data_IF_970294523164
#
_entry.id   IF_970294523164
#
_cell.length_a   1.000
_cell.length_b   1.000
_cell.length_c   1.000
_cell.angle_alpha   90.00
_cell.angle_beta   90.00
_cell.angle_gamma   90.00
#
_symmetry.space_group_name_H-M   'P 1'
#
loop_
_entity.id
_entity.type
_entity.pdbx_description
1 polymer ?
#
# COMPACT_ATOMS: atom_id res chain seq x y z
N UNK A 1 8.05 -11.54 -2.37
CA UNK A 1 8.55 -12.05 -1.88
C UNK A 1 9.42 -13.11 -2.44
N UNK A 2 10.44 -13.02 -3.36
CA UNK A 2 11.34 -13.37 -3.85
C UNK A 2 12.53 -13.07 -4.18
N UNK A 3 13.11 -11.84 -3.33
CA UNK A 3 14.04 -11.27 -3.26
C UNK A 3 15.24 -11.31 -2.07
N UNK A 4 15.13 -12.58 -1.33
CA UNK A 4 15.80 -13.54 -0.36
C UNK A 4 16.24 -14.25 -0.14
N UNK A 5 16.57 -15.19 -1.35
CA UNK A 5 17.17 -16.18 -1.80
C UNK A 5 18.50 -16.29 -3.13
N UNK A 6 19.16 -15.15 -3.27
CA UNK A 6 20.40 -15.26 -4.31
C UNK A 6 21.20 -14.15 -4.08
N UNK A 7 21.97 -14.36 -2.57
CA UNK A 7 22.86 -13.38 -1.88
C UNK A 7 24.12 -13.72 -2.03
N UNK A 8 23.79 -15.35 -2.97
CA UNK A 8 25.26 -16.10 -2.49
C UNK A 8 25.71 -16.46 -4.26
N UNK A 9 25.42 -15.73 -4.82
CA UNK A 9 25.99 -16.51 -6.27
C UNK A 9 26.47 -15.30 -7.14
N UNK A 10 27.70 -14.99 -6.51
CA UNK A 10 28.81 -14.09 -7.36
C UNK A 10 28.52 -14.36 -8.93
N UNK A 11 27.45 -13.96 -9.72
CA UNK A 11 27.76 -13.48 -10.96
C UNK A 11 27.30 -12.66 -11.76
N UNK A 12 28.20 -12.40 -12.90
CA UNK A 12 27.79 -10.80 -13.55
C UNK A 12 27.09 -10.48 -14.00
N UNK A 13 26.07 -9.06 -13.47
CA UNK A 13 24.89 -8.69 -13.72
C UNK A 13 24.83 -8.28 -14.88
N UNK A 14 25.83 -8.46 -15.79
CA UNK A 14 25.55 -7.91 -17.11
C UNK A 14 25.18 -8.82 -18.17
N UNK A 15 25.56 -10.44 -17.86
CA UNK A 15 25.16 -11.56 -18.61
C UNK A 15 23.88 -11.70 -18.70
N UNK A 16 22.80 -11.06 -17.75
CA UNK A 16 21.54 -12.05 -17.35
C UNK A 16 20.43 -10.91 -17.70
N UNK A 17 20.72 -9.31 -18.11
CA UNK A 17 20.47 -8.21 -18.27
C UNK A 17 20.65 -8.75 -20.17
N UNK A 18 21.18 -9.28 -20.41
CA UNK A 18 21.30 -9.37 -21.81
C UNK A 18 19.69 -10.12 -22.48
N UNK A 19 19.80 -11.63 -21.45
CA UNK A 19 18.73 -12.56 -21.93
C UNK A 19 17.33 -12.02 -21.41
N UNK A 20 17.00 -11.08 -20.83
CA UNK A 20 15.79 -10.35 -20.67
C UNK A 20 15.59 -9.65 -21.30
N UNK A 21 16.02 -8.96 -22.24
CA UNK A 21 15.85 -7.70 -23.24
C UNK A 21 15.51 -8.29 -24.89
N UNK A 22 15.64 -9.37 -25.17
CA UNK A 22 15.21 -10.27 -26.44
C UNK A 22 13.88 -11.19 -26.24
N UNK A 23 13.09 -10.75 -24.72
CA UNK A 23 11.56 -11.06 -24.64
C UNK A 23 10.99 -9.73 -24.96
N UNK A 24 11.09 -9.19 -26.66
CA UNK A 24 9.97 -7.94 -26.95
C UNK A 24 8.38 -8.59 -26.82
N UNK A 25 7.75 -8.13 -25.54
CA UNK A 25 6.93 -8.18 -25.32
C UNK A 25 6.65 -6.55 -24.93
N UNK A 26 5.54 -5.61 -25.25
CA UNK A 26 5.60 -4.19 -25.05
C UNK A 26 5.12 -4.24 -23.23
N UNK A 27 5.96 -4.74 -22.70
CA UNK A 27 5.18 -4.17 -21.18
C UNK A 27 4.65 -3.04 -20.79
N UNK A 28 4.91 -1.95 -21.61
CA UNK A 28 3.91 -0.89 -21.31
C UNK A 28 2.59 -0.69 -21.35
N UNK A 29 2.06 -1.83 -22.60
CA UNK A 29 0.52 -2.04 -22.93
C UNK A 29 0.13 -3.23 -21.96
N UNK A 30 0.82 -3.69 -21.56
CA UNK A 30 0.68 -5.12 -20.25
C UNK A 30 0.31 -4.56 -19.26
N UNK A 31 1.52 -3.24 -18.83
CA UNK A 31 0.86 -2.63 -18.00
C UNK A 31 -0.24 -1.41 -17.71
N UNK A 32 -0.59 -0.87 -18.75
CA UNK A 32 -1.73 -0.06 -18.92
C UNK A 32 -3.24 -0.92 -18.87
N UNK A 33 -2.82 -1.84 -19.30
CA UNK A 33 -4.01 -3.20 -19.55
C UNK A 33 -4.11 -3.33 -18.21
N UNK A 34 -3.29 -4.09 -17.31
CA UNK A 34 -3.47 -4.37 -15.98
C UNK A 34 -3.90 -3.27 -14.76
N UNK A 35 -3.19 -1.84 -15.15
CA UNK A 35 -3.39 -0.97 -14.19
C UNK A 35 -4.75 -0.66 -14.09
N UNK A 36 -5.76 -0.18 -15.32
CA UNK A 36 -7.37 0.02 -15.02
C UNK A 36 -7.62 -1.02 -14.07
N UNK A 37 -7.79 -2.31 -14.03
CA UNK A 37 -8.49 -3.40 -13.65
C UNK A 37 -8.12 -3.15 -11.83
N UNK A 38 -6.75 -2.71 -11.66
CA UNK A 38 -6.52 -3.17 -9.93
C UNK A 38 -6.98 -1.65 -9.57
N UNK A 39 -7.29 -0.41 -10.51
CA UNK A 39 -7.67 0.48 -9.58
C UNK A 39 -9.14 0.20 -9.26
N UNK A 40 -9.98 -0.68 -10.37
CA UNK A 40 -11.51 -1.18 -10.41
C UNK A 40 -11.26 -1.75 -8.89
N UNK A 41 -10.69 -2.76 -8.94
CA UNK A 41 -10.51 -3.55 -7.94
C UNK A 41 -9.84 -3.07 -6.43
N UNK A 42 -9.00 -1.97 -6.31
CA UNK A 42 -8.66 -1.44 -5.14
C UNK A 42 -10.17 -0.32 -5.01
N UNK A 43 -10.76 0.01 -5.52
CA UNK A 43 -12.07 1.02 -5.50
C UNK A 43 -13.27 -0.08 -5.02
N UNK A 44 -13.97 -0.82 -5.42
CA UNK A 44 -14.98 -1.82 -5.05
C UNK A 44 -14.36 -2.94 -4.23
N UNK A 45 -12.94 -3.41 -4.11
CA UNK A 45 -12.95 -4.48 -3.44
C UNK A 45 -12.77 -3.97 -1.97
N UNK A 46 -11.17 -3.26 -2.10
CA UNK A 46 -10.81 -2.88 -1.02
C UNK A 46 -11.39 -1.34 0.00
N UNK A 47 -11.69 -0.63 -0.98
CA UNK A 47 -12.55 1.04 -0.07
C UNK A 47 -13.80 0.35 0.34
N UNK A 48 -14.17 -0.04 -0.85
CA UNK A 48 -15.80 -0.50 -0.49
C UNK A 48 -16.13 -0.92 0.61
N UNK A 49 -15.45 -2.36 0.71
CA UNK A 49 -15.70 -2.99 1.99
C UNK A 49 -15.36 -3.14 3.38
N UNK A 50 -14.35 -1.84 2.96
CA UNK A 50 -14.16 -0.84 4.06
C UNK A 50 -15.09 0.10 4.85
N UNK A 51 -15.37 0.69 3.85
CA UNK A 51 -16.81 1.62 4.02
C UNK A 51 -18.27 0.90 4.68
N UNK A 52 -18.47 -0.76 3.98
CA UNK A 52 -19.65 -1.48 4.45
C UNK A 52 -19.15 -1.63 5.77
N UNK A 53 -18.20 -1.93 6.09
CA UNK A 53 -17.53 -2.34 7.71
C UNK A 53 -17.92 -1.51 8.31
N UNK A 54 -17.76 0.33 8.19
CA UNK A 54 -17.84 1.09 8.97
C UNK A 54 -19.49 1.50 8.79
N UNK A 55 -20.32 1.05 8.20
CA UNK A 55 -21.79 1.11 7.74
C UNK A 55 -22.61 0.44 8.84
N UNK A 56 -22.01 -1.00 9.13
CA UNK A 56 -22.28 -2.11 10.11
C UNK A 56 -21.77 -1.60 11.18
N UNK A 57 -20.82 -0.80 11.75
CA UNK A 57 -20.65 -0.74 12.92
C UNK A 57 -21.69 0.71 13.76
N UNK A 58 -22.30 1.01 12.80
CA UNK A 58 -23.50 2.18 12.98
C UNK A 58 -23.99 1.28 13.67
N UNK A 59 -24.28 1.83 15.36
CA UNK A 59 -25.33 0.70 16.61
C UNK A 59 -27.20 1.11 15.88
N UNK A 60 -27.50 0.26 15.08
CA UNK A 60 -29.29 0.63 15.65
C UNK A 60 -29.99 0.05 16.31
N UNK A 61 -28.89 -0.63 17.42
CA UNK A 61 -29.68 -0.74 18.86
C UNK A 61 -30.57 0.13 19.63
N UNK A 62 -31.69 -0.72 20.17
CA UNK A 62 -32.95 0.05 20.54
C UNK A 62 -32.24 -0.07 22.05
N UNK A 63 -31.39 -0.47 22.75
CA UNK A 63 -31.45 -0.51 24.13
C UNK A 63 -30.04 0.06 24.81
N UNK A 64 -30.55 0.75 25.56
CA UNK A 64 -29.40 1.79 25.80
C UNK A 64 -27.88 0.77 26.74
N UNK A 65 -26.73 1.21 26.84
CA UNK A 65 -25.53 0.75 27.47
C UNK A 65 -25.96 0.79 28.74
N UNK A 66 -25.45 -0.69 29.63
CA UNK A 66 -25.13 -0.98 30.97
C UNK A 66 -24.93 0.08 31.54
N UNK A 67 -25.10 0.33 32.75
CA UNK A 67 -24.54 1.57 33.50
C UNK A 67 -23.91 1.25 34.71
N UNK A 68 -22.66 1.06 35.04
CA UNK A 68 -22.11 0.49 35.93
C UNK A 68 -21.94 1.83 37.55
N UNK A 69 -23.40 1.28 38.57
CA UNK A 69 -23.04 2.32 39.54
C UNK A 69 -22.15 1.94 40.44
N UNK A 70 -21.68 2.41 41.35
CA UNK A 70 -20.56 2.30 42.24
C UNK A 70 -21.30 1.86 42.97
N UNK A 71 -21.15 0.58 43.51
CA UNK A 71 -22.14 0.26 44.92
C UNK A 71 -21.70 0.74 46.31
N UNK A 72 -22.21 0.64 46.77
CA UNK A 72 -21.68 2.25 48.50
C UNK A 72 -20.37 1.49 49.05
N UNK A 73 -19.56 2.50 49.28
CA UNK A 73 -18.25 2.03 50.04
C UNK A 73 -18.82 1.15 51.69
N UNK A 74 -18.44 0.32 51.06
CA UNK A 74 -18.78 -0.44 52.62
C UNK A 74 -17.15 -0.23 53.81
N UNK A 75 -17.92 0.35 54.11
CA UNK A 75 -17.19 0.59 55.42
C UNK A 75 -16.48 -0.12 56.53
N UNK A 76 -15.36 -0.71 55.98
CA UNK A 76 -14.87 -2.45 56.48
C UNK A 76 -14.34 -1.78 57.92
N UNK A 77 -15.14 -2.02 59.06
CA UNK A 77 -14.37 -1.94 60.15
C UNK A 77 -14.76 -3.45 61.14
N UNK A 78 -15.22 -4.53 60.38
CA UNK A 78 -16.03 -6.11 60.97
C UNK A 78 -15.25 -7.10 60.23
N UNK A 79 -14.18 -7.95 60.78
CA UNK A 79 -13.82 -9.03 59.96
C UNK A 79 -14.49 -10.63 60.14
N UNK A 80 -16.36 -10.01 60.13
CA UNK A 80 -17.15 -11.36 60.52
C UNK A 80 -17.73 -11.85 59.06
N UNK A 81 -17.82 -11.22 57.37
CA UNK A 81 -18.60 -11.67 56.66
C UNK A 81 -18.00 -12.13 55.31
N UNK A 82 -16.95 -12.60 55.48
CA UNK A 82 -16.24 -12.56 54.13
C UNK A 82 -17.07 -14.27 53.28
N UNK A 83 -17.83 -14.88 53.73
CA UNK A 83 -18.64 -15.72 52.64
C UNK A 83 -19.77 -14.90 51.72
N UNK A 84 -19.99 -13.89 52.48
CA UNK A 84 -21.36 -12.59 52.12
C UNK A 84 -21.05 -11.75 51.01
N UNK A 85 -19.60 -11.40 51.13
CA UNK A 85 -18.89 -10.48 50.42
C UNK A 85 -18.36 -11.12 49.00
N UNK A 86 -18.31 -12.58 48.78
CA UNK A 86 -17.77 -12.79 47.31
C UNK A 86 -19.26 -13.32 46.29
N UNK A 87 -20.20 -12.93 46.98
CA UNK A 87 -21.58 -12.90 45.81
C UNK A 87 -21.64 -11.54 45.85
N UNK A 88 -21.31 -10.52 46.61
CA UNK A 88 -21.33 -8.80 45.69
C UNK A 88 -20.44 -8.09 45.01
N UNK A 89 -19.50 -9.30 44.80
CA UNK A 89 -17.99 -8.58 43.76
C UNK A 89 -18.92 -8.92 42.59
N UNK A 90 -20.05 -8.71 42.10
CA UNK A 90 -20.80 -8.52 40.80
C UNK A 90 -19.58 -7.34 40.56
N UNK A 91 -18.67 -7.59 39.56
CA UNK A 91 -17.82 -6.22 38.93
C UNK A 91 -18.48 -5.78 37.95
N UNK A 92 -18.55 -4.43 38.38
CA UNK A 92 -19.68 -3.63 37.94
C UNK A 92 -18.98 -3.22 36.38
N UNK A 93 -19.81 -4.29 35.67
CA UNK A 93 -20.07 -4.41 33.98
C UNK A 93 -20.78 -3.04 33.55
N UNK A 94 -20.02 -2.58 32.67
CA UNK A 94 -20.40 -1.02 32.47
C UNK A 94 -19.60 0.20 32.04
N UNK A 95 -20.11 1.35 31.95
CA UNK A 95 -19.53 2.53 32.05
C UNK A 95 -19.91 3.11 33.38
N UNK A 96 -18.63 3.63 34.07
CA UNK A 96 -18.66 4.48 35.17
C UNK A 96 -19.90 6.07 35.20
N UNK A 97 -20.43 6.16 36.07
CA UNK A 97 -21.55 7.02 35.83
C UNK A 97 -20.69 9.07 35.49
N UNK A 98 -19.69 8.79 35.79
CA UNK A 98 -18.62 10.17 35.40
C UNK A 98 -18.60 10.51 33.67
N UNK A 99 -19.00 9.69 32.72
CA UNK A 99 -19.34 9.77 31.43
C UNK A 99 -20.57 10.12 30.87
N UNK A 100 -20.79 11.18 30.85
CA UNK A 100 -22.70 11.69 30.24
C UNK A 100 -22.87 11.05 28.75
N UNK A 101 -22.15 10.35 28.40
CA UNK A 101 -22.54 10.25 26.97
C UNK A 101 -23.18 8.80 26.88
N UNK A 102 -23.11 7.82 28.22
CA UNK A 102 -22.97 6.52 27.99
C UNK A 102 -24.66 6.74 28.42
N UNK A 103 -25.66 7.67 28.94
CA UNK A 103 -26.79 7.57 29.20
C UNK A 103 -27.87 7.70 27.71
N UNK A 104 -27.06 8.09 26.64
CA UNK A 104 -27.97 8.33 25.42
C UNK A 104 -27.41 7.44 24.64
N UNK A 105 -26.34 6.64 24.79
CA UNK A 105 -25.62 5.90 24.05
C UNK A 105 -26.47 4.49 23.81
N UNK A 106 -26.75 4.00 22.77
CA UNK A 106 -27.41 2.65 22.56
C UNK A 106 -26.02 1.68 22.39
N UNK A 107 -26.41 0.63 23.05
CA UNK A 107 -25.31 -0.59 23.20
C UNK A 107 -25.10 -1.51 21.85
N UNK A 108 -23.98 -1.61 21.79
CA UNK A 108 -23.43 -1.85 20.48
C UNK A 108 -23.90 -3.73 20.30
N UNK A 109 -24.69 -4.03 19.58
CA UNK A 109 -24.42 -5.65 19.68
C UNK A 109 -23.24 -6.41 18.66
N UNK A 110 -23.19 -7.68 19.75
CA UNK A 110 -21.91 -7.88 19.78
C UNK A 110 -21.61 -8.95 17.62
N UNK A 111 -22.86 -9.14 17.47
CA UNK A 111 -22.84 -9.79 15.99
C UNK A 111 -22.92 -8.34 14.92
N UNK A 112 -23.38 -7.47 14.99
CA UNK A 112 -22.56 -6.27 14.55
C UNK A 112 -21.47 -5.85 14.38
N UNK A 113 -20.90 -6.03 15.85
CA UNK A 113 -19.28 -5.79 15.65
C UNK A 113 -18.50 -6.56 15.34
N UNK A 114 -18.60 -8.18 15.70
CA UNK A 114 -18.03 -9.20 15.09
C UNK A 114 -17.62 -9.12 13.16
N UNK A 115 -19.08 -8.82 12.65
CA UNK A 115 -19.35 -8.64 11.04
C UNK A 115 -18.69 -7.40 10.44
N UNK A 116 -18.64 -6.64 10.99
CA UNK A 116 -18.00 -5.17 10.55
C UNK A 116 -16.75 -5.47 10.94
N UNK A 117 -16.09 -5.91 12.09
CA UNK A 117 -14.30 -6.41 12.14
C UNK A 117 -14.15 -7.43 10.92
N UNK A 118 -15.08 -8.32 11.15
CA UNK A 118 -14.49 -9.40 9.65
C UNK A 118 -14.58 -8.40 8.38
N UNK A 119 -15.10 -7.79 8.08
CA UNK A 119 -15.04 -6.83 6.61
C UNK A 119 -14.05 -5.89 6.85
N UNK A 120 -13.44 -5.32 7.96
CA UNK A 120 -12.81 -4.59 8.30
C UNK A 120 -11.00 -5.48 8.38
N UNK A 121 -11.51 -6.31 8.61
CA UNK A 121 -9.83 -7.32 8.86
C UNK A 121 -9.65 -8.10 7.43
N UNK A 122 -10.44 -8.27 6.39
CA UNK A 122 -10.49 -8.42 5.21
C UNK A 122 -9.82 -7.14 4.60
N UNK A 123 -10.91 -5.93 3.90
CA UNK A 123 -10.51 -4.97 4.05
C UNK A 123 -9.03 -4.27 3.86
N UNK A 124 -8.50 -3.78 5.03
CA UNK A 124 -7.21 -3.51 5.36
C UNK A 124 -6.02 -4.09 4.96
N UNK A 125 -5.38 -5.25 4.58
CA UNK A 125 -4.32 -6.22 3.72
C UNK A 125 -4.98 -5.57 2.50
N UNK A 126 -5.93 -6.01 1.65
CA UNK A 126 -6.27 -5.64 0.33
C UNK A 126 -5.97 -4.35 0.20
N UNK A 127 -6.96 -3.46 0.98
CA UNK A 127 -6.12 -1.85 0.62
C UNK A 127 -4.92 -1.38 0.48
N UNK A 128 -4.27 -1.74 1.67
CA UNK A 128 -2.53 -1.68 2.07
C UNK A 128 -1.82 -2.55 1.05
N UNK A 129 -1.63 -3.39 0.57
CA UNK A 129 -0.72 -3.85 -0.99
C UNK A 129 -1.70 -2.98 -1.98
N UNK A 130 -2.67 -3.18 -2.53
CA UNK A 130 -3.14 -2.56 -3.41
C UNK A 130 -2.93 -0.75 -3.84
N UNK A 131 -2.87 -0.56 -2.69
CA UNK A 131 -2.19 1.48 -2.74
C UNK A 131 -0.71 1.42 -2.82
N UNK A 132 0.26 -0.15 -2.54
CA UNK A 132 1.29 0.30 -2.42
C UNK A 132 2.07 -0.24 -3.85
N UNK A 133 1.03 -1.18 -4.55
CA UNK A 133 1.33 -1.84 -5.50
C UNK A 133 1.28 -0.59 -6.72
N UNK A 134 0.12 0.32 -6.52
CA UNK A 134 0.19 1.19 -7.48
C UNK A 134 0.89 2.87 -7.14
N UNK A 135 1.12 2.62 -6.27
CA UNK A 135 2.50 3.61 -5.93
C UNK A 135 3.60 3.40 -6.44
N UNK A 136 4.09 1.94 -6.52
CA UNK A 136 5.43 1.47 -7.30
C UNK A 136 5.34 1.55 -8.56
N UNK A 137 4.23 1.62 -9.31
CA UNK A 137 3.94 1.69 -10.30
C UNK A 137 3.88 2.97 -10.69
N UNK A 138 3.29 3.92 -10.24
CA UNK A 138 3.33 5.52 -10.96
C UNK A 138 4.41 5.98 -10.85
N UNK A 139 5.57 5.34 -9.43
CA UNK A 139 6.72 6.42 -9.48
C UNK A 139 7.86 6.04 -10.35
N UNK A 140 7.52 4.80 -11.17
CA UNK A 140 8.75 4.96 -11.97
C UNK A 140 10.42 4.47 -11.33
N UNK A 141 11.20 4.71 -12.43
CA UNK A 141 12.55 3.81 -11.54
C UNK A 141 13.27 5.62 -11.10
N UNK A 142 12.64 6.38 -11.17
CA UNK A 142 13.28 7.44 -10.07
C UNK A 142 13.20 7.15 -8.81
N UNK A 143 14.06 7.95 -7.93
CA UNK A 143 14.07 7.38 -6.07
C UNK A 143 13.02 7.12 -5.19
N UNK A 144 12.92 5.77 -5.87
CA UNK A 144 11.25 4.90 -5.25
C UNK A 144 11.72 4.80 -3.61
N UNK A 145 12.93 4.56 -3.05
CA UNK A 145 12.88 4.47 -1.92
C UNK A 145 12.29 5.78 -0.92
N UNK A 146 12.66 6.88 -1.28
CA UNK A 146 12.48 8.20 -0.36
C UNK A 146 11.30 8.36 -0.10
N UNK A 147 10.00 8.09 -1.35
CA UNK A 147 8.62 8.05 -1.33
C UNK A 147 7.93 6.52 -1.00
N UNK A 148 8.65 5.17 -0.82
CA UNK A 148 8.47 4.56 -0.33
C UNK A 148 8.21 4.38 1.43
N UNK A 149 9.43 5.60 1.72
CA UNK A 149 9.86 5.57 2.91
C UNK A 149 8.88 6.73 3.46
N UNK A 150 8.43 7.44 2.73
CA UNK A 150 7.36 8.64 3.33
C UNK A 150 6.07 7.82 3.38
N UNK A 151 5.94 7.16 2.92
CA UNK A 151 4.25 6.45 2.53
C UNK A 151 4.13 5.60 3.57
N UNK A 152 5.60 4.51 3.84
CA UNK A 152 5.76 3.91 5.13
C UNK A 152 5.75 4.88 6.44
N UNK A 153 6.77 6.03 6.33
CA UNK A 153 6.68 6.57 7.94
C UNK A 153 5.45 7.24 7.99
N UNK A 154 4.46 7.56 7.00
CA UNK A 154 3.17 8.34 7.08
C UNK A 154 2.40 7.06 8.01
N UNK A 155 2.08 5.67 7.48
CA UNK A 155 1.68 4.69 7.75
C UNK A 155 1.55 4.04 9.18
N UNK A 156 3.03 4.20 9.48
CA UNK A 156 3.64 3.78 10.93
C UNK A 156 3.04 5.30 11.54
N UNK A 157 2.94 6.88 11.65
CA UNK A 157 2.45 7.80 12.34
C UNK A 157 1.18 7.34 12.48
N UNK A 158 0.75 7.10 11.59
CA UNK A 158 -0.65 6.54 11.33
C UNK A 158 -1.18 5.89 12.79
N UNK A 159 -0.15 4.72 12.73
CA UNK A 159 -0.79 3.84 14.14
C UNK A 159 -0.40 4.47 15.09
N UNK A 160 1.05 5.26 15.11
CA UNK A 160 0.70 5.79 16.98
C UNK A 160 -0.44 6.83 17.72
N UNK A 161 -0.82 7.45 16.54
CA UNK A 161 -1.82 8.63 16.55
C UNK A 161 -3.31 8.11 16.55
N UNK A 162 -3.25 6.80 15.86
CA UNK A 162 -4.63 6.66 15.81
C UNK A 162 -5.47 6.17 17.38
N UNK A 163 -4.50 5.71 18.15
CA UNK A 163 -5.31 5.26 19.60
C UNK A 163 -5.28 6.15 20.31
N UNK A 164 -4.52 7.23 20.59
CA UNK A 164 -4.30 8.81 21.11
C UNK A 164 -5.61 9.28 20.48
N UNK A 165 -5.62 9.84 19.03
CA UNK A 165 -7.34 10.44 19.11
C UNK A 165 -8.04 9.29 18.95
N UNK A 166 -8.57 8.04 18.69
CA UNK A 166 -9.77 7.23 19.24
C UNK A 166 -10.02 7.30 20.96
N UNK A 167 -8.86 7.52 21.57
CA UNK A 167 -9.31 7.39 22.83
C UNK A 167 -9.85 8.91 23.75
N UNK A 168 -8.88 10.12 23.09
CA UNK A 168 -9.35 11.20 23.46
C UNK A 168 -10.94 11.19 23.05
N UNK A 169 -11.39 11.15 21.50
CA UNK A 169 -12.71 11.31 21.44
C UNK A 169 -13.97 10.01 22.35
N UNK A 170 -13.04 9.27 22.44
CA UNK A 170 -14.08 8.49 23.53
C UNK A 170 -14.07 9.13 24.29
N UNK A 171 -13.26 8.97 25.28
CA UNK A 171 -13.20 9.84 26.50
C UNK A 171 -14.43 11.01 26.82
N UNK A 172 -14.56 12.02 25.72
CA UNK A 172 -15.00 13.12 25.84
C UNK A 172 -16.60 12.95 24.98
N UNK A 173 -16.56 12.42 23.71
CA UNK A 173 -17.68 12.70 22.93
C UNK A 173 -18.23 11.43 22.83
N UNK A 174 -18.23 10.11 23.62
CA UNK A 174 -18.50 8.77 23.17
C UNK A 174 -18.09 7.98 22.20
N UNK A 175 -18.82 6.71 21.94
CA UNK A 175 -18.78 6.03 21.08
C UNK A 175 -19.67 6.52 19.50
N UNK A 176 -20.94 7.18 19.39
CA UNK A 176 -21.05 7.43 18.23
C UNK A 176 -20.16 8.26 17.44
N UNK A 177 -19.86 9.31 18.44
CA UNK A 177 -18.61 10.30 17.55
C UNK A 177 -17.36 9.68 17.05
N UNK A 178 -17.06 8.70 17.98
CA UNK A 178 -15.60 8.16 17.26
C UNK A 178 -16.20 7.01 15.75
N UNK A 179 -16.93 6.48 16.20
CA UNK A 179 -17.49 5.56 14.89
C UNK A 179 -17.84 6.75 13.96
N UNK A 180 -18.81 7.35 13.93
CA UNK A 180 -18.97 8.47 12.72
C UNK A 180 -18.07 9.60 12.25
N UNK A 181 -17.15 10.08 13.30
CA UNK A 181 -15.70 10.73 12.64
C UNK A 181 -14.39 9.54 11.64
N UNK A 182 -14.68 8.67 12.36
CA UNK A 182 -13.74 7.31 11.61
C UNK A 182 -14.06 6.88 10.79
N UNK A 183 -16.02 6.60 10.16
CA UNK A 183 -16.19 6.62 8.75
C UNK A 183 -16.54 7.64 8.19
N UNK A 184 -16.53 8.74 8.85
CA UNK A 184 -16.51 10.06 7.78
C UNK A 184 -15.17 10.52 6.95
N UNK A 185 -14.11 10.00 8.00
CA UNK A 185 -13.01 10.38 7.36
C UNK A 185 -12.44 9.16 6.49
N UNK A 186 -12.71 7.94 6.37
CA UNK A 186 -12.59 6.61 5.17
C UNK A 186 -13.11 7.43 4.36
N UNK A 187 -14.73 7.73 3.85
CA UNK A 187 -15.54 8.01 3.10
C UNK A 187 -15.03 9.01 2.33
N UNK A 188 -14.59 10.36 2.90
CA UNK A 188 -13.90 11.14 2.51
C UNK A 188 -12.70 10.71 1.75
N UNK A 189 -11.82 9.99 2.54
CA UNK A 189 -10.38 9.21 1.30
C UNK A 189 -11.06 8.48 0.51
N UNK A 190 -12.28 7.52 0.52
CA UNK A 190 -12.64 7.36 -0.58
C UNK A 190 -12.93 8.12 -2.18
N UNK A 191 -13.92 9.40 -1.90
CA UNK A 191 -13.76 10.77 -2.57
C UNK A 191 -12.88 10.91 -2.99
N UNK A 192 -11.81 11.50 -1.97
CA UNK A 192 -10.75 11.73 -2.50
C UNK A 192 -9.96 10.96 -3.77
N UNK A 193 -10.26 9.45 -3.71
CA UNK A 193 -9.04 8.78 -4.53
C UNK A 193 -10.29 8.67 -6.04
N UNK A 194 -11.39 8.94 -5.57
CA UNK A 194 -12.16 8.98 -7.31
C UNK A 194 -12.33 10.10 -8.03
N UNK A 195 -11.81 11.50 -6.87
CA UNK A 195 -11.36 12.65 -7.97
C UNK A 195 -10.13 12.39 -8.57
N UNK A 196 -9.36 12.14 -7.64
CA UNK A 196 -7.82 11.49 -8.11
C UNK A 196 -7.50 11.06 -9.10
N UNK A 197 -8.47 10.19 -9.04
CA UNK A 197 -8.41 8.55 -10.21
C UNK A 197 -8.76 9.27 -11.70
N UNK A 198 -9.89 9.55 -11.65
CA UNK A 198 -10.17 10.58 -13.07
C UNK A 198 -8.91 11.28 -13.38
N UNK A 199 -8.08 11.96 -12.45
CA UNK A 199 -7.36 12.86 -13.37
C UNK A 199 -5.68 12.26 -13.44
N UNK A 200 -5.71 11.07 -13.46
CA UNK A 200 -4.75 9.94 -13.40
C UNK A 200 -4.49 9.41 -14.81
N UNK A 201 -5.15 9.85 -15.85
CA UNK A 201 -4.73 9.49 -17.11
C UNK A 201 -3.20 9.88 -17.06
N UNK A 202 -3.20 8.81 -17.75
CA UNK A 202 -1.03 8.04 -17.85
C UNK A 202 -0.66 9.11 -18.89
N UNK A 203 -0.45 10.14 -18.46
CA UNK A 203 0.67 10.96 -19.27
C UNK A 203 1.87 10.18 -19.89
N UNK A 204 2.32 9.58 -20.51
CA UNK A 204 3.27 9.12 -20.69
C UNK A 204 4.61 9.43 -19.93
N UNK A 205 4.93 8.40 -19.36
CA UNK A 205 5.77 9.36 -17.67
C UNK A 205 7.18 9.43 -18.61
N UNK A 206 7.46 10.47 -18.55
CA UNK A 206 9.45 11.25 -19.23
C UNK A 206 10.14 9.82 -18.85
N UNK A 207 9.92 9.10 -17.94
CA UNK A 207 10.79 7.76 -18.04
C UNK A 207 10.75 7.12 -19.37
N UNK A 208 9.92 6.88 -19.98
CA UNK A 208 9.33 6.59 -21.56
C UNK A 208 10.62 6.68 -22.39
N UNK A 209 10.63 8.35 -22.64
CA UNK A 209 11.52 9.21 -23.32
C UNK A 209 12.80 8.81 -22.77
N UNK A 210 13.02 9.00 -21.71
CA UNK A 210 14.57 8.61 -21.15
C UNK A 210 15.20 7.35 -21.18
N UNK A 211 14.48 6.37 -21.54
CA UNK A 211 14.78 5.08 -21.68
C UNK A 211 15.21 4.71 -23.26
N UNK A 212 13.92 5.66 -24.46
CA UNK A 212 14.21 5.56 -25.44
C UNK A 212 15.22 6.38 -26.17
N UNK A 213 15.49 7.11 -25.44
CA UNK A 213 16.90 8.01 -25.73
C UNK A 213 17.96 6.83 -25.49
N UNK A 214 18.04 6.46 -23.92
CA UNK A 214 19.21 5.60 -23.57
C UNK A 214 19.10 4.11 -24.97
N UNK A 215 18.13 3.82 -25.04
CA UNK A 215 18.18 2.99 -26.35
C UNK A 215 18.40 3.37 -27.84
N UNK A 216 17.97 4.43 -28.03
CA UNK A 216 18.45 5.47 -29.09
C UNK A 216 20.10 5.55 -29.19
N UNK A 217 20.57 6.06 -27.89
CA UNK A 217 21.90 6.13 -28.08
C UNK A 217 22.64 4.71 -28.30
N UNK A 218 22.72 3.86 -27.24
CA UNK A 218 22.70 2.56 -27.37
C UNK A 218 22.77 1.73 -29.46
N UNK A 219 21.95 1.84 -29.76
CA UNK A 219 21.82 1.74 -31.12
C UNK A 219 22.42 2.50 -31.96
N UNK A 220 22.99 3.90 -31.83
CA UNK A 220 23.76 4.80 -32.29
C UNK A 220 25.80 4.09 -32.36
N UNK A 221 25.38 3.72 -31.13
CA UNK A 221 27.15 3.28 -30.54
C UNK A 221 27.27 2.47 -31.33
N UNK A 222 26.39 1.03 -31.12
CA UNK A 222 26.30 0.39 -32.25
C UNK A 222 26.23 0.00 -33.42
N UNK A 223 25.70 0.55 -34.18
CA UNK A 223 25.76 1.58 -35.89
C UNK A 223 27.26 2.52 -36.09
N UNK A 224 27.71 2.83 -35.21
CA UNK A 224 29.34 3.32 -35.10
C UNK A 224 29.86 2.54 -35.12
N UNK A 225 29.99 1.47 -34.61
CA UNK A 225 30.97 0.46 -34.25
C UNK A 225 31.19 -0.21 -35.21
N UNK A 226 29.96 -0.83 -35.78
CA UNK A 226 29.82 -1.28 -37.11
C UNK A 226 30.14 -0.69 -38.50
N UNK A 227 30.20 0.13 -38.18
CA UNK A 227 30.72 1.29 -39.65
C UNK A 227 32.11 1.32 -39.66
N UNK A 228 32.88 1.36 -38.62
CA UNK A 228 34.33 1.50 -38.02
C UNK A 228 34.98 0.37 -38.31
N UNK A 229 34.44 -0.97 -38.36
CA UNK A 229 34.54 -2.07 -38.83
C UNK A 229 34.79 -2.47 -39.97
N UNK A 230 33.85 -2.36 -40.85
CA UNK A 230 33.53 -2.09 -42.31
C UNK A 230 34.98 -1.11 -42.48
N UNK A 231 34.82 -0.34 -42.69
CA UNK A 231 36.23 0.78 -43.17
C UNK A 231 37.53 -0.06 -42.71
N UNK A 232 37.54 -0.89 -41.51
CA UNK A 232 38.93 -1.27 -41.48
C UNK A 232 39.08 -2.50 -42.35
N UNK A 233 38.12 -3.24 -42.67
CA UNK A 233 38.44 -4.32 -43.14
C UNK A 233 38.21 -4.25 -44.95
N UNK A 234 37.78 -2.73 -45.44
CA UNK A 234 37.78 -2.29 -46.65
C UNK A 234 39.44 -2.01 -46.55
N UNK A 235 39.99 -1.18 -46.14
CA UNK A 235 41.37 -0.93 -45.80
C UNK A 235 42.04 -1.95 -46.11
N UNK A 236 42.16 -3.02 -45.02
CA UNK A 236 42.96 -4.27 -45.18
C UNK A 236 42.69 -5.13 -46.73
N UNK A 237 41.74 -5.25 -46.99
CA UNK A 237 41.07 -5.78 -48.74
C UNK A 237 41.83 -5.35 -49.60
N UNK A 238 42.01 -3.14 -49.47
CA UNK A 238 43.06 -2.52 -50.34
C UNK A 238 44.31 -3.09 -50.40
N UNK A 239 44.82 -3.19 -49.14
CA UNK A 239 46.77 -3.27 -48.85
C UNK A 239 46.91 -5.00 -49.19
N UNK A 240 45.63 -5.54 -49.23
CA UNK A 240 46.03 -6.83 -49.92
C UNK A 240 45.99 -7.15 -51.59
N UNK A 241 45.16 -6.17 -51.75
CA UNK A 241 45.25 -6.38 -53.46
C UNK A 241 46.26 -5.39 -53.90
N UNK A 242 46.83 -4.23 -53.44
CA UNK A 242 48.15 -3.79 -53.69
C UNK A 242 49.22 -4.67 -53.83
N UNK A 243 49.39 -5.59 -52.74
CA UNK A 243 50.47 -6.26 -52.92
C UNK A 243 50.31 -7.38 -53.63
N UNK A 244 49.01 -7.81 -53.62
CA UNK A 244 49.00 -9.42 -55.43
C UNK A 244 49.18 -8.72 -56.24
N UNK A 245 49.42 -7.11 -56.77
CA UNK A 245 49.19 -6.50 -57.90
C UNK A 245 50.74 -6.34 -58.06
N UNK A 246 51.70 -5.96 -56.22
CA UNK A 246 53.26 -5.70 -56.93
C UNK A 246 53.98 -7.59 -57.07
N UNK A 247 53.14 -8.15 -55.88
CA UNK A 247 53.77 -9.68 -56.82
C UNK A 247 54.07 -9.95 -58.06
N UNK A 248 52.57 -10.00 -58.87
CA UNK A 248 52.34 -10.21 -60.21
C UNK A 248 53.50 -9.58 -61.26
N UNK A 249 53.81 -8.64 -60.86
CA UNK A 249 54.75 -7.76 -61.70
C UNK A 249 56.25 -7.67 -61.59
N UNK A 250 56.71 -8.64 -60.48
CA UNK A 250 57.89 -9.48 -60.04
C UNK A 250 58.09 -10.84 -60.87
N UNK A 251 57.19 -11.47 -61.17
CA UNK A 251 57.46 -12.25 -62.15
C UNK A 251 57.55 -12.75 -63.67
#
# INVERSE_FOLDING_TARGET
>A
MAKGSMEERGEDWTKVEGEIVESGEDWTKVEGEILFPERKVLLWGGFFLMVVGRILYIPWGSAPAVIAWPGPEVNTTGFDNLTSQFNNLTEPLGCPPSQEWCFYTPAMTITQFLVGYVFTALGYPIGVTLIQTIFSKILGPRPQGVWMGIMTGAGCLSRVMGPIFVSYIYTHFGTIWTFSITGAMLVACMIWLQLVDNKLVVTDSPVDSAQRKDRQDALHMKLMQEERTIIHQQEDALLKNENNTELQNFS
#
